data_IF_335631814478
#
_entry.id   IF_335631814478
#
_cell.length_a   1.000
_cell.length_b   1.000
_cell.length_c   1.000
_cell.angle_alpha   90.00
_cell.angle_beta   90.00
_cell.angle_gamma   90.00
#
_symmetry.space_group_name_H-M   'P 1'
#
loop_
_entity.id
_entity.type
_entity.pdbx_description
1 polymer ?
#
# COMPACT_ATOMS: atom_id res chain seq x y z
N UNK A 1 -2.42 17.19 -33.47
CA UNK A 1 -1.92 15.55 -33.26
C UNK A 1 -1.95 15.67 -31.58
N UNK A 2 -2.74 15.32 -30.98
CA UNK A 2 -3.06 14.46 -29.53
C UNK A 2 -2.85 12.90 -30.22
N UNK A 3 -2.27 11.96 -29.01
CA UNK A 3 -2.48 11.18 -28.68
C UNK A 3 -3.30 10.28 -28.11
N UNK A 4 -4.68 10.16 -28.92
CA UNK A 4 -5.93 9.37 -28.65
C UNK A 4 -4.89 8.27 -27.90
N UNK A 5 -5.32 7.58 -26.64
CA UNK A 5 -4.67 6.57 -25.67
C UNK A 5 -6.29 5.84 -25.91
N UNK A 6 -6.66 5.05 -27.08
CA UNK A 6 -7.50 4.17 -27.06
C UNK A 6 -7.69 3.46 -26.07
N UNK A 7 -8.35 3.35 -25.20
CA UNK A 7 -8.82 2.49 -24.18
C UNK A 7 -9.99 1.77 -24.48
N UNK A 8 -9.69 0.43 -24.50
CA UNK A 8 -10.85 -0.66 -25.26
C UNK A 8 -12.29 -0.45 -24.39
N UNK A 9 -13.44 0.52 -25.14
CA UNK A 9 -14.61 0.92 -24.77
C UNK A 9 -15.54 -1.46 -24.55
N UNK A 10 -15.67 -1.47 -23.34
CA UNK A 10 -16.36 -3.06 -23.71
C UNK A 10 -16.28 -3.95 -22.50
N UNK A 11 -16.89 -3.32 -21.13
CA UNK A 11 -16.71 -4.02 -20.15
C UNK A 11 -18.66 -4.23 -19.93
N UNK A 12 -18.43 -5.33 -20.55
CA UNK A 12 -19.89 -6.02 -20.24
C UNK A 12 -19.86 -6.66 -19.07
N UNK A 13 -20.65 -7.20 -18.01
CA UNK A 13 -21.47 -7.53 -16.79
C UNK A 13 -20.70 -8.79 -16.74
N UNK A 14 -20.60 -8.82 -14.87
CA UNK A 14 -20.14 -9.63 -14.61
C UNK A 14 -20.50 -11.49 -14.95
N UNK A 15 -19.70 -11.74 -16.07
CA UNK A 15 -18.93 -12.68 -16.02
C UNK A 15 -18.15 -13.03 -17.33
N UNK A 16 -16.79 -13.09 -16.72
CA UNK A 16 -15.73 -12.95 -18.14
C UNK A 16 -13.76 -12.62 -17.40
N UNK A 17 -13.82 -12.57 -16.33
CA UNK A 17 -12.40 -12.72 -15.89
C UNK A 17 -12.14 -13.99 -15.18
N UNK A 18 -10.98 -14.75 -16.22
CA UNK A 18 -10.21 -15.82 -15.96
C UNK A 18 -9.24 -15.60 -14.31
N UNK A 19 -8.86 -16.84 -14.43
CA UNK A 19 -7.60 -16.61 -13.17
C UNK A 19 -6.44 -16.04 -13.62
N UNK A 20 -5.89 -15.26 -12.25
CA UNK A 20 -5.15 -13.96 -12.73
C UNK A 20 -4.39 -13.37 -13.76
N UNK A 21 -4.73 -12.68 -14.68
CA UNK A 21 -4.17 -13.11 -16.02
C UNK A 21 -2.68 -12.86 -15.91
N UNK A 22 -1.89 -14.14 -16.07
CA UNK A 22 -0.52 -14.09 -15.95
C UNK A 22 0.26 -12.71 -16.42
N UNK A 23 -0.59 -12.10 -17.45
CA UNK A 23 -0.08 -10.49 -18.44
C UNK A 23 0.05 -9.87 -16.97
N UNK A 24 -1.13 -9.65 -16.25
CA UNK A 24 -1.29 -8.48 -15.12
C UNK A 24 -0.24 -9.08 -14.23
N UNK A 25 0.34 -9.84 -13.73
CA UNK A 25 1.38 -10.34 -13.01
C UNK A 25 3.00 -9.74 -13.32
N UNK A 26 3.32 -10.59 -15.06
CA UNK A 26 4.15 -10.07 -15.53
C UNK A 26 4.19 -8.24 -15.34
N UNK A 27 3.24 -7.67 -15.71
CA UNK A 27 2.85 -6.05 -16.04
C UNK A 27 3.42 -5.50 -14.75
N UNK A 28 2.88 -6.03 -14.00
CA UNK A 28 2.99 -5.39 -12.49
C UNK A 28 4.18 -5.79 -11.55
N UNK A 29 4.82 -6.56 -12.41
CA UNK A 29 6.61 -6.96 -11.26
C UNK A 29 7.40 -6.47 -12.68
N UNK A 30 7.29 -6.58 -13.94
CA UNK A 30 8.11 -5.08 -14.81
C UNK A 30 8.22 -3.88 -14.26
N UNK A 31 6.92 -3.28 -14.16
CA UNK A 31 6.16 -1.99 -13.62
C UNK A 31 7.34 -1.86 -12.37
N UNK A 32 7.17 -2.86 -11.04
CA UNK A 32 7.68 -2.70 -10.20
C UNK A 32 9.31 -2.57 -10.43
N UNK A 33 9.94 -3.65 -11.34
CA UNK A 33 11.42 -3.59 -11.44
C UNK A 33 11.82 -2.23 -12.14
N UNK A 34 11.25 -1.36 -12.60
CA UNK A 34 11.42 -0.48 -13.42
C UNK A 34 11.26 0.93 -12.61
N UNK A 35 9.83 0.98 -11.74
CA UNK A 35 10.12 2.05 -10.48
C UNK A 35 11.04 1.60 -9.60
N UNK A 36 11.64 0.68 -9.29
CA UNK A 36 12.45 0.52 -7.71
C UNK A 36 14.19 1.06 -8.55
N UNK A 37 14.25 0.10 -9.65
CA UNK A 37 15.42 1.03 -10.47
C UNK A 37 15.36 2.90 -10.62
N UNK A 38 14.18 3.00 -11.24
CA UNK A 38 14.32 4.88 -11.15
C UNK A 38 14.44 5.51 -10.38
N UNK A 39 13.80 4.77 -8.90
CA UNK A 39 13.81 5.50 -7.34
C UNK A 39 15.26 5.14 -7.36
N UNK A 40 15.78 4.61 -6.81
CA UNK A 40 17.28 4.65 -7.05
C UNK A 40 17.91 5.11 -8.25
N UNK A 41 17.99 5.04 -9.30
CA UNK A 41 18.46 5.97 -10.02
C UNK A 41 18.28 7.53 -9.40
N UNK A 42 17.41 7.85 -9.34
CA UNK A 42 17.19 9.16 -9.01
C UNK A 42 18.06 9.23 -8.06
N UNK A 43 17.79 8.94 -6.55
CA UNK A 43 18.36 9.21 -5.34
C UNK A 43 20.64 9.22 -5.76
N UNK A 44 20.11 8.48 -6.34
CA UNK A 44 21.67 7.95 -6.63
C UNK A 44 22.26 9.51 -7.89
N UNK A 45 21.70 9.92 -9.05
CA UNK A 45 22.05 10.91 -9.22
C UNK A 45 22.31 12.35 -8.93
N UNK A 46 20.78 12.40 -7.67
CA UNK A 46 20.63 13.25 -6.85
C UNK A 46 21.35 13.22 -5.95
N UNK A 47 22.54 12.44 -5.26
CA UNK A 47 23.34 12.44 -5.09
C UNK A 47 22.92 12.68 -3.36
N UNK A 48 21.74 11.78 -2.96
CA UNK A 48 21.03 11.36 -1.97
C UNK A 48 21.59 10.08 -1.26
N UNK A 49 22.08 9.15 -2.14
CA UNK A 49 22.36 7.74 -2.00
C UNK A 49 23.85 7.85 -2.74
N UNK A 50 24.21 6.66 -2.05
CA UNK A 50 26.07 6.18 -3.02
C UNK A 50 25.57 4.83 -3.75
N UNK A 51 24.30 3.73 -3.07
CA UNK A 51 24.47 2.77 -3.53
C UNK A 51 23.06 1.91 -3.48
N UNK A 52 23.05 0.62 -3.92
CA UNK A 52 21.31 0.45 -3.07
C UNK A 52 22.00 -0.79 -2.22
N UNK A 53 20.77 -0.65 -1.64
CA UNK A 53 20.37 -1.56 -0.30
C UNK A 53 19.43 -2.60 -0.34
N UNK A 54 19.86 -3.61 -0.81
CA UNK A 54 18.55 -4.98 -1.23
C UNK A 54 17.79 -5.19 -0.80
N UNK A 55 17.61 -5.65 0.63
CA UNK A 55 17.13 -5.19 1.29
C UNK A 55 15.82 -4.28 1.33
N UNK A 56 15.77 -2.95 1.20
CA UNK A 56 15.10 -1.88 0.63
C UNK A 56 14.69 -2.27 -0.19
N UNK A 57 15.29 -2.61 -1.84
CA UNK A 57 14.94 -2.52 -3.01
C UNK A 57 13.93 -3.63 -3.41
N UNK A 58 14.41 -4.89 -2.83
CA UNK A 58 13.48 -6.31 -2.77
C UNK A 58 12.10 -5.65 -2.29
N UNK A 59 11.84 -4.89 -0.85
CA UNK A 59 10.75 -4.38 -0.15
C UNK A 59 9.91 -3.47 -0.90
N UNK A 60 10.52 -2.58 -1.75
CA UNK A 60 10.33 -1.22 -2.50
C UNK A 60 9.40 -2.01 -3.65
N UNK A 61 10.31 -2.99 -4.51
CA UNK A 61 10.01 -3.46 -5.50
C UNK A 61 8.35 -4.58 -5.51
N UNK A 62 8.63 -5.31 -4.16
CA UNK A 62 7.19 -6.21 -4.32
C UNK A 62 6.19 -5.01 -3.76
N UNK A 63 6.44 -4.21 -2.86
CA UNK A 63 5.12 -2.77 -2.58
C UNK A 63 4.46 -2.67 -3.53
N UNK A 64 5.54 -2.02 -5.14
CA UNK A 64 5.00 -1.66 -6.06
C UNK A 64 4.23 -2.70 -6.70
N UNK A 65 4.71 -4.27 -7.01
CA UNK A 65 4.50 -4.78 -7.23
C UNK A 65 2.70 -5.45 -6.82
N UNK A 66 2.54 -5.18 -5.16
CA UNK A 66 1.52 -5.52 -4.59
C UNK A 66 0.14 -4.64 -5.16
N UNK A 67 0.93 -3.18 -5.37
CA UNK A 67 -0.09 -2.09 -4.86
C UNK A 67 -0.40 -1.93 -6.58
N UNK A 68 0.06 -2.04 -7.78
CA UNK A 68 -0.23 -2.41 -9.31
C UNK A 68 -1.22 -3.54 -9.13
N UNK A 69 -1.18 -4.44 -8.75
CA UNK A 69 -1.99 -5.73 -8.86
C UNK A 69 -3.78 -5.20 -7.81
N UNK A 70 -3.34 -4.52 -6.83
CA UNK A 70 -4.67 -3.80 -6.11
C UNK A 70 -5.06 -2.89 -6.93
N UNK A 71 -4.47 -1.95 -7.76
CA UNK A 71 -5.50 -1.30 -8.40
C UNK A 71 -6.16 -1.90 -9.43
N UNK A 72 -5.86 -2.54 -10.26
CA UNK A 72 -6.82 -3.13 -11.20
C UNK A 72 -7.35 -4.89 -10.40
N UNK A 73 -7.29 -5.08 -8.74
CA UNK A 73 -8.20 -6.09 -7.75
C UNK A 73 -7.88 -7.37 -8.27
N UNK A 74 -6.70 -7.58 -8.58
CA UNK A 74 -6.14 -9.11 -8.35
C UNK A 74 -5.84 -9.33 -7.29
N UNK A 75 -6.27 -10.66 -6.95
CA UNK A 75 -6.46 -10.89 -5.44
C UNK A 75 -5.04 -11.40 -5.06
N UNK A 76 -3.52 -11.66 -6.23
CA UNK A 76 -2.43 -12.01 -5.76
C UNK A 76 -1.70 -10.50 -5.52
N UNK A 77 -2.16 -9.94 -5.26
CA UNK A 77 -1.58 -8.45 -4.88
C UNK A 77 -1.63 -9.10 -3.00
N UNK A 78 -2.11 -9.56 -2.31
CA UNK A 78 -1.33 -9.83 -1.14
C UNK A 78 -0.41 -10.87 -0.84
N UNK A 79 -0.32 -11.74 -2.17
CA UNK A 79 1.36 -12.36 -1.88
C UNK A 79 2.23 -11.35 -2.01
N UNK A 80 2.53 -10.28 -2.88
CA UNK A 80 3.54 -9.68 -2.88
C UNK A 80 3.57 -8.03 -2.00
N UNK A 81 2.05 -8.25 -1.20
CA UNK A 81 2.26 -7.59 0.01
C UNK A 81 3.04 -8.21 1.32
N UNK A 82 2.85 -9.13 1.30
CA UNK A 82 3.17 -10.06 2.63
C UNK A 82 4.52 -10.18 2.68
N UNK A 83 5.17 -10.90 1.14
CA UNK A 83 6.92 -10.38 1.23
C UNK A 83 7.57 -8.53 1.65
N UNK A 84 6.56 -7.85 0.85
CA UNK A 84 6.87 -6.69 0.79
C UNK A 84 7.05 -6.23 2.81
N UNK A 85 5.53 -6.21 3.30
CA UNK A 85 5.88 -6.38 4.43
C UNK A 85 6.85 -6.75 5.44
N UNK A 86 6.92 -8.19 5.90
CA UNK A 86 7.86 -8.75 6.30
C UNK A 86 9.37 -7.95 6.13
N UNK A 87 9.69 -7.89 4.64
CA UNK A 87 11.21 -7.18 4.42
C UNK A 87 10.95 -5.89 5.13
N UNK A 88 10.08 -4.76 4.95
CA UNK A 88 10.11 -3.44 5.41
C UNK A 88 9.97 -3.46 7.06
N UNK A 89 9.24 -4.68 7.92
CA UNK A 89 9.24 -4.82 8.93
C UNK A 89 10.75 -5.06 9.85
N UNK A 90 12.07 -5.64 8.77
CA UNK A 90 12.99 -5.68 9.02
C UNK A 90 13.69 -4.17 8.59
N UNK A 91 13.57 -3.68 7.42
CA UNK A 91 14.34 -2.63 7.16
C UNK A 91 13.96 -1.48 8.30
N UNK A 92 12.47 -1.06 8.71
CA UNK A 92 12.06 -0.45 9.47
C UNK A 92 12.46 -0.05 11.28
N UNK A 93 12.67 -1.26 12.12
CA UNK A 93 12.98 -1.61 13.04
C UNK A 93 15.14 -1.62 12.89
N UNK A 94 16.14 -1.47 11.77
CA UNK A 94 16.97 -1.25 11.77
C UNK A 94 17.27 0.49 11.76
N UNK A 95 16.20 0.93 11.75
CA UNK A 95 16.69 2.83 11.22
C UNK A 95 15.64 3.12 12.79
N UNK A 96 15.11 2.22 13.47
CA UNK A 96 14.70 2.99 14.31
C UNK A 96 12.87 3.66 14.14
N UNK A 97 12.46 3.43 13.57
CA UNK A 97 10.98 3.58 13.23
C UNK A 97 10.46 2.14 13.48
N UNK A 98 10.24 2.79 15.12
CA UNK A 98 9.55 1.30 15.79
C UNK A 98 8.00 0.84 15.17
N UNK A 99 7.14 2.05 15.30
CA UNK A 99 5.62 1.98 15.08
C UNK A 99 5.48 1.40 13.17
N UNK A 100 6.64 1.95 12.50
CA UNK A 100 6.50 1.51 11.28
C UNK A 100 6.72 0.14 11.00
N UNK A 101 7.92 -0.41 12.00
CA UNK A 101 8.56 -2.24 12.24
C UNK A 101 7.11 -2.83 12.91
N UNK A 102 6.47 -2.53 13.82
CA UNK A 102 5.02 -3.50 14.58
C UNK A 102 4.17 -3.53 13.16
N UNK A 103 3.84 -2.01 12.80
CA UNK A 103 2.55 -2.12 11.44
C UNK A 103 2.91 -3.32 10.87
N UNK A 104 4.47 -3.19 10.29
CA UNK A 104 4.65 -4.53 8.87
C UNK A 104 4.61 -5.98 9.60
N UNK A 105 4.85 -5.92 10.60
CA UNK A 105 4.83 -7.27 11.18
C UNK A 105 3.12 -7.52 11.31
N UNK A 106 2.27 -6.62 11.64
CA UNK A 106 1.07 -6.92 11.70
C UNK A 106 0.52 -6.74 10.67
N UNK A 107 0.79 -6.40 9.38
CA UNK A 107 0.20 -6.49 8.55
C UNK A 107 0.48 -7.81 7.85
N UNK A 108 1.73 -8.42 7.87
CA UNK A 108 2.02 -9.88 7.15
C UNK A 108 0.63 -10.95 7.67
N UNK A 109 0.18 -11.06 8.72
CA UNK A 109 -1.16 -11.87 9.06
C UNK A 109 -2.55 -11.22 8.62
N UNK A 110 -2.35 -9.61 8.66
CA UNK A 110 -3.44 -8.97 8.04
C UNK A 110 -3.86 -9.29 6.72
N UNK A 111 -2.94 -9.16 5.70
CA UNK A 111 -2.56 -9.89 4.34
C UNK A 111 -3.63 -10.90 3.86
N UNK A 112 -3.40 -12.12 4.88
CA UNK A 112 -3.94 -13.07 5.23
C UNK A 112 -5.68 -13.08 4.88
N UNK A 113 -6.06 -12.25 6.37
CA UNK A 113 -7.40 -11.57 6.16
C UNK A 113 -7.83 -11.14 5.06
N UNK A 114 -7.37 -10.41 4.01
CA UNK A 114 -8.01 -9.70 3.32
C UNK A 114 -7.70 -10.70 1.76
N UNK A 115 -7.09 -11.55 2.01
CA UNK A 115 -6.82 -12.96 0.91
C UNK A 115 -7.87 -13.59 1.00
N UNK A 116 -8.44 -13.88 2.33
CA UNK A 116 -9.75 -14.40 2.00
C UNK A 116 -10.78 -13.80 1.93
N UNK A 117 -10.60 -12.18 2.33
CA UNK A 117 -11.88 -11.24 2.54
C UNK A 117 -12.31 -10.75 1.09
N UNK A 118 -11.32 -10.79 0.05
CA UNK A 118 -11.37 -10.53 -1.35
C UNK A 118 -12.03 -11.59 -2.41
N UNK A 119 -12.02 -12.87 -2.13
CA UNK A 119 -12.59 -14.64 -2.73
C UNK A 119 -11.64 -14.37 -3.63
N UNK A 120 -12.08 -15.28 -4.61
CA UNK A 120 -11.32 -15.37 -5.85
C UNK A 120 -11.69 -14.34 -6.86
N UNK A 121 -10.82 -14.10 -7.51
CA UNK A 121 -10.64 -13.27 -8.65
C UNK A 121 -12.16 -13.22 -9.71
N UNK A 122 -12.81 -14.02 -10.37
CA UNK A 122 -13.68 -14.50 -10.85
C UNK A 122 -14.97 -13.87 -10.07
N UNK A 123 -15.06 -14.45 -8.58
CA UNK A 123 -16.11 -13.93 -8.01
C UNK A 123 -15.57 -13.36 -6.89
N UNK A 124 -14.94 -11.92 -7.04
CA UNK A 124 -14.46 -11.32 -6.18
C UNK A 124 -15.37 -10.51 -5.50
N UNK A 125 -15.51 -9.69 -3.98
CA UNK A 125 -16.07 -9.32 -3.62
C UNK A 125 -16.13 -7.60 -4.27
N UNK A 126 -17.33 -7.25 -4.56
CA UNK A 126 -17.40 -5.68 -5.18
C UNK A 126 -16.75 -4.86 -4.45
N UNK A 127 -16.63 -4.05 -4.57
CA UNK A 127 -16.01 -2.56 -4.41
C UNK A 127 -17.19 -1.84 -4.18
N UNK A 128 -17.53 -0.99 -2.99
CA UNK A 128 -18.71 -0.60 -2.26
C UNK A 128 -18.01 0.69 -1.29
N UNK A 129 -19.12 1.87 -1.54
CA UNK A 129 -19.05 2.71 -0.63
C UNK A 129 -19.19 2.97 0.86
N UNK A 130 -18.51 3.54 2.15
CA UNK A 130 -18.72 2.90 3.35
C UNK A 130 -20.14 3.40 3.52
N UNK A 131 -20.38 4.40 3.06
CA UNK A 131 -21.55 5.54 3.26
C UNK A 131 -22.83 4.65 3.29
N UNK A 132 -22.89 3.53 2.48
CA UNK A 132 -23.59 2.66 2.23
C UNK A 132 -23.99 1.63 3.18
N UNK A 133 -23.19 1.35 3.87
CA UNK A 133 -22.99 0.62 4.93
C UNK A 133 -22.14 0.67 6.65
N UNK A 134 -22.62 2.11 6.83
CA UNK A 134 -21.93 2.55 7.93
C UNK A 134 -21.66 1.40 9.70
N UNK A 135 -22.43 0.38 9.30
CA UNK A 135 -21.81 -0.32 10.57
C UNK A 135 -20.76 -0.95 11.38
N UNK A 136 -19.90 -0.68 10.25
CA UNK A 136 -18.57 -1.04 10.35
C UNK A 136 -17.55 -0.04 11.19
N UNK A 137 -18.19 1.14 11.38
CA UNK A 137 -17.82 2.73 10.78
C UNK A 137 -16.92 2.55 12.72
N UNK A 138 -17.59 2.00 13.88
CA UNK A 138 -17.60 2.37 15.06
C UNK A 138 -16.17 0.90 15.10
N UNK A 139 -16.11 -0.41 14.51
CA UNK A 139 -15.35 -0.96 14.44
C UNK A 139 -13.87 -0.66 13.93
N UNK A 140 -14.43 0.28 12.88
CA UNK A 140 -12.64 0.76 12.04
C UNK A 140 -12.23 2.03 12.82
N UNK A 141 -13.08 2.85 13.71
CA UNK A 141 -12.60 3.86 14.40
C UNK A 141 -11.45 3.13 15.74
N UNK A 142 -12.55 2.30 16.29
CA UNK A 142 -12.03 1.43 17.89
C UNK A 142 -10.72 0.99 17.55
N UNK A 143 -10.45 0.21 16.29
CA UNK A 143 -9.01 -0.17 15.77
C UNK A 143 -8.05 0.66 15.42
N UNK A 144 -8.56 1.77 14.76
CA UNK A 144 -7.42 2.66 14.41
C UNK A 144 -6.83 3.94 16.07
N UNK A 145 -8.16 3.63 16.65
CA UNK A 145 -7.78 4.38 18.06
C UNK A 145 -6.75 3.80 19.15
N UNK A 146 -6.86 2.34 18.61
CA UNK A 146 -6.43 1.54 19.68
C UNK A 146 -5.06 1.41 19.32
N UNK A 147 -4.61 1.47 17.84
CA UNK A 147 -3.67 1.21 17.30
C UNK A 147 -2.78 2.27 16.95
N UNK A 148 -3.33 3.70 16.97
CA UNK A 148 -2.49 5.25 17.12
C UNK A 148 -1.76 4.91 19.19
N UNK A 149 -2.87 4.63 20.14
CA UNK A 149 -2.09 4.89 21.25
C UNK A 149 -1.49 3.72 21.69
N UNK A 150 -1.39 2.47 21.36
CA UNK A 150 -0.74 1.47 21.02
C UNK A 150 0.89 1.24 20.47
N UNK A 151 0.42 2.00 19.29
CA UNK A 151 1.79 2.37 18.94
C UNK A 151 2.85 3.70 19.29
N UNK A 152 1.78 4.81 20.04
CA UNK A 152 2.58 6.05 20.41
C UNK A 152 2.96 5.56 21.88
N UNK A 153 2.63 4.35 22.42
CA UNK A 153 3.18 4.09 23.81
C UNK A 153 4.30 3.19 23.22
N UNK A 154 4.11 2.32 22.74
CA UNK A 154 5.17 1.29 21.95
C UNK A 154 6.88 2.08 21.38
N UNK A 155 6.53 3.03 20.52
CA UNK A 155 7.57 4.24 20.36
C UNK A 155 7.92 4.59 21.83
N UNK A 156 7.42 5.15 22.57
CA UNK A 156 8.11 5.88 23.39
C UNK A 156 8.58 5.07 24.97
N UNK A 157 8.49 3.77 25.01
CA UNK A 157 8.76 2.57 25.25
C UNK A 157 10.64 2.37 24.94
N UNK A 158 10.27 2.13 23.66
CA UNK A 158 11.46 1.47 22.79
C UNK A 158 12.47 2.80 22.31
N UNK A 159 12.41 3.69 22.81
CA UNK A 159 12.90 4.99 22.24
C UNK A 159 12.98 5.25 20.96
N UNK A 160 11.85 5.15 20.30
CA UNK A 160 12.05 5.01 19.13
C UNK A 160 11.93 6.33 18.49
N UNK A 161 12.09 6.44 17.48
CA UNK A 161 12.09 8.82 16.77
C UNK A 161 10.75 8.34 15.65
N UNK A 162 10.53 10.32 15.94
CA UNK A 162 9.19 10.51 15.42
C UNK A 162 8.22 9.89 15.60
N UNK A 163 7.79 10.01 17.27
CA UNK A 163 6.75 9.00 17.74
C UNK A 163 5.38 9.27 17.16
N UNK A 164 4.61 10.45 16.91
CA UNK A 164 3.46 10.97 16.68
C UNK A 164 3.34 10.93 15.40
N UNK A 165 4.17 10.60 14.26
CA UNK A 165 3.93 10.57 12.92
C UNK A 165 3.96 9.11 12.88
N UNK A 166 5.32 8.34 13.51
CA UNK A 166 5.50 6.54 13.50
C UNK A 166 4.72 6.17 13.39
N UNK A 167 3.36 6.72 14.60
CA UNK A 167 2.32 6.09 15.25
C UNK A 167 0.96 6.64 14.69
N UNK A 168 0.89 7.49 13.34
CA UNK A 168 -0.09 8.17 13.05
C UNK A 168 0.12 7.39 11.60
N UNK A 169 1.25 7.17 11.15
CA UNK A 169 1.83 6.16 9.81
C UNK A 169 0.97 4.73 10.37
N UNK A 170 1.19 4.40 11.43
CA UNK A 170 0.78 2.86 11.99
C UNK A 170 -1.25 2.81 12.04
N UNK A 171 -1.46 3.54 12.67
CA UNK A 171 -2.78 4.01 12.96
C UNK A 171 -3.45 4.15 11.55
N UNK A 172 -3.07 4.77 10.88
CA UNK A 172 -3.85 4.95 9.60
C UNK A 172 -3.78 4.30 8.30
N UNK A 173 -2.79 3.52 8.40
CA UNK A 173 -2.12 2.21 7.45
C UNK A 173 -3.24 0.95 7.55
N UNK A 174 -3.55 0.95 9.01
CA UNK A 174 -4.20 -0.27 9.60
C UNK A 174 -5.64 -0.15 9.52
N UNK A 175 -5.86 1.27 9.65
CA UNK A 175 -7.55 2.06 8.96
C UNK A 175 -7.68 1.55 7.63
N UNK A 176 -7.07 1.92 6.78
CA UNK A 176 -6.34 2.17 5.28
C UNK A 176 -7.08 0.70 4.66
N UNK A 177 -5.54 -0.14 5.37
CA UNK A 177 -5.91 -1.88 4.93
C UNK A 177 -6.92 -2.33 5.57
N UNK A 178 -7.52 -2.57 6.66
CA UNK A 178 -9.20 -2.93 6.57
C UNK A 178 -10.20 -2.24 5.69
N UNK A 179 -9.80 -1.33 5.30
CA UNK A 179 -11.09 -0.70 4.23
C UNK A 179 -10.71 -1.25 3.06
N UNK A 180 -9.67 -1.33 2.59
CA UNK A 180 -9.04 -2.32 1.29
C UNK A 180 -9.20 -3.66 1.34
N UNK A 181 -9.36 -4.15 2.90
CA UNK A 181 -9.44 -5.65 2.75
C UNK A 181 -11.04 -5.67 2.44
N UNK A 182 -11.77 -5.08 3.03
CA UNK A 182 -13.50 -5.05 2.43
C UNK A 182 -13.94 -4.52 1.31
N UNK A 183 -13.55 -4.15 0.31
CA UNK A 183 -13.03 -3.23 -0.86
C UNK A 183 -14.33 -1.79 -0.83
N UNK A 184 -13.62 -1.23 0.58
CA UNK A 184 -14.30 0.70 0.58
C UNK A 184 -13.67 1.11 -0.08
N UNK A 185 -13.90 2.38 -0.66
CA UNK A 185 -13.22 3.12 -2.29
C UNK A 185 -12.75 4.07 -0.95
N UNK A 186 -13.10 4.47 0.30
CA UNK A 186 -12.38 5.58 1.09
C UNK A 186 -11.31 4.92 1.58
N UNK A 187 -10.73 3.99 1.26
CA UNK A 187 -8.94 3.29 1.37
C UNK A 187 -8.12 4.47 0.74
N UNK A 188 -8.41 4.64 -0.67
CA UNK A 188 -7.70 5.64 -0.85
C UNK A 188 -7.35 6.71 -0.50
N UNK A 189 -8.30 7.67 0.16
CA UNK A 189 -8.30 8.86 0.46
C UNK A 189 -7.69 8.18 1.70
N UNK A 190 -7.43 7.42 2.97
CA UNK A 190 -6.87 7.49 3.83
C UNK A 190 -5.17 7.02 3.57
N UNK A 191 -4.89 6.10 2.38
CA UNK A 191 -3.59 5.62 1.83
C UNK A 191 -3.14 7.01 1.40
N UNK A 192 -3.71 7.99 0.61
CA UNK A 192 -2.99 9.37 0.22
C UNK A 192 -2.65 10.19 1.54
N UNK A 193 -3.28 10.16 2.52
CA UNK A 193 -3.11 10.97 3.96
C UNK A 193 -1.94 10.75 4.74
N UNK A 194 -2.05 8.79 5.15
CA UNK A 194 -0.68 8.28 5.25
C UNK A 194 0.28 8.80 4.45
N UNK A 195 0.30 8.75 3.33
CA UNK A 195 1.37 8.67 2.43
C UNK A 195 2.15 9.95 2.10
N UNK A 196 1.42 11.07 2.57
CA UNK A 196 1.91 12.48 2.76
C UNK A 196 2.49 12.22 4.45
N UNK A 197 1.87 11.92 5.00
CA UNK A 197 2.53 11.98 6.29
C UNK A 197 4.49 10.77 6.01
N UNK A 198 3.95 9.56 5.51
CA UNK A 198 5.34 8.90 5.10
C UNK A 198 6.31 9.48 4.76
N UNK A 199 5.80 10.61 3.45
CA UNK A 199 6.76 11.04 2.87
C UNK A 199 8.00 11.75 3.56
N UNK A 200 7.38 12.57 4.38
CA UNK A 200 7.78 13.36 5.45
C UNK A 200 9.06 12.94 6.68
N UNK A 201 7.86 11.55 6.97
CA UNK A 201 8.65 10.76 7.96
C UNK A 201 10.00 9.86 7.65
N UNK A 202 9.96 9.52 6.49
CA UNK A 202 10.87 8.46 5.85
C UNK A 202 11.88 8.69 5.48
N UNK A 203 12.00 10.47 4.64
CA UNK A 203 12.99 11.51 4.18
C UNK A 203 13.83 12.12 5.49
N UNK A 204 12.93 12.39 6.54
CA UNK A 204 13.99 13.15 8.37
C UNK A 204 14.62 11.67 8.99
N UNK A 205 14.11 10.64 8.35
CA UNK A 205 14.65 9.31 8.72
C UNK A 205 15.86 8.90 7.97
N UNK A 206 16.41 8.85 7.06
CA UNK A 206 17.32 8.86 5.89
C UNK A 206 16.65 8.02 5.05
N UNK A 207 16.06 7.29 4.95
CA UNK A 207 15.31 6.33 4.16
C UNK A 207 14.99 6.92 2.95
N UNK A 208 15.62 7.41 1.90
CA UNK A 208 15.62 8.59 1.20
C UNK A 208 14.73 7.55 -0.07
N UNK A 209 14.84 6.37 -0.48
CA UNK A 209 14.12 5.44 -1.50
C UNK A 209 12.61 4.85 -1.06
N UNK A 210 12.92 4.62 -0.06
CA UNK A 210 11.23 4.77 1.04
C UNK A 210 10.55 6.41 1.01
N UNK A 211 10.82 7.37 1.15
CA UNK A 211 10.58 8.17 1.09
C UNK A 211 10.21 8.82 -0.63
N UNK A 212 10.80 8.35 -1.53
CA UNK A 212 10.62 8.37 -2.85
C UNK A 212 9.30 7.36 -3.11
N UNK A 213 9.12 6.71 -2.82
CA UNK A 213 8.15 5.27 -2.95
C UNK A 213 6.57 5.91 -2.79
N UNK A 214 6.66 6.54 -1.60
CA UNK A 214 5.80 6.90 -0.80
C UNK A 214 5.31 8.29 -1.60
N UNK A 215 5.69 9.33 -2.39
CA UNK A 215 5.97 10.24 -3.29
C UNK A 215 4.86 9.53 -4.30
N UNK A 216 5.51 8.35 -4.71
CA UNK A 216 4.51 7.69 -6.42
C UNK A 216 3.11 6.81 -5.84
N UNK A 217 3.51 6.84 -4.04
CA UNK A 217 2.19 6.07 -3.77
C UNK A 217 0.72 7.05 -3.70
N UNK A 218 1.34 8.20 -3.21
CA UNK A 218 -0.33 9.39 -3.75
C UNK A 218 -0.40 8.97 -4.69
N UNK A 219 0.09 9.14 -5.79
CA UNK A 219 0.01 9.00 -7.57
C UNK A 219 -0.73 7.84 -7.82
N UNK A 220 -0.50 6.89 -7.20
CA UNK A 220 -0.72 5.16 -7.50
C UNK A 220 -2.57 5.18 -6.79
N UNK A 221 -2.60 6.13 -5.60
CA UNK A 221 -3.18 5.96 -4.47
C UNK A 221 -5.00 6.93 -5.78
N UNK A 222 -4.40 7.69 -6.16
CA UNK A 222 -5.41 8.25 -6.91
C UNK A 222 -5.91 7.46 -7.91
N UNK A 223 -5.32 6.99 -9.44
CA UNK A 223 -5.07 5.71 -9.95
C UNK A 223 -5.72 4.64 -9.13
N UNK A 224 -5.85 4.21 -8.64
CA UNK A 224 -6.36 3.14 -7.86
C UNK A 224 -7.73 3.73 -7.37
N UNK A 225 -7.85 4.92 -6.98
CA UNK A 225 -9.62 5.37 -6.77
C UNK A 225 -9.96 5.49 -7.71
N UNK A 226 -9.62 6.11 -8.75
CA UNK A 226 -9.90 6.55 -10.16
C UNK A 226 -10.66 4.78 -10.26
N UNK A 227 -9.83 3.80 -10.51
CA UNK A 227 -10.19 2.73 -11.19
C UNK A 227 -11.36 1.81 -10.39
N UNK A 228 -11.19 2.03 -9.16
CA UNK A 228 -12.11 1.66 -8.03
C UNK A 228 -13.78 2.12 -8.25
N UNK A 229 -13.66 3.80 -8.64
CA UNK A 229 -14.74 4.46 -8.69
C UNK A 229 -15.48 3.51 -10.08
N UNK A 230 -14.67 3.47 -11.19
CA UNK A 230 -15.34 3.10 -12.57
C UNK A 230 -16.11 1.68 -11.75
N UNK A 231 -15.51 0.69 -11.74
CA UNK A 231 -15.96 -0.27 -10.88
C UNK A 231 -17.09 -0.72 -9.90
N UNK A 232 -17.18 0.87 -9.00
CA UNK A 232 -18.65 0.81 -8.67
C UNK A 232 -20.16 1.12 -9.23
N UNK A 233 -20.17 1.66 -10.94
CA UNK A 233 -20.99 1.89 -11.77
C UNK A 233 -21.31 0.84 -12.09
#
# INVERSE_FOLDING_TARGET
>A
MLLEIDIPEGAAGPAGRTAPGRRDVVVAVAAAALLTAASYGLGIAAGWISGVEWLEALAVATSYASTALCIVQRRFNYVFGAVSTALYAALFFRHGLVASAFLNVYLTPQLVYGWVRWRRDDQTRPVTWLVHDKKWIPAYLGVTVVAYLGGAWLVGLLDGQLAWADSAILAGSILAQLLLDNKRIETWFVWIAVNVIAVWTYFTAGLVVAGLQYVIFIGTAVLGFIAWLRATR
#
